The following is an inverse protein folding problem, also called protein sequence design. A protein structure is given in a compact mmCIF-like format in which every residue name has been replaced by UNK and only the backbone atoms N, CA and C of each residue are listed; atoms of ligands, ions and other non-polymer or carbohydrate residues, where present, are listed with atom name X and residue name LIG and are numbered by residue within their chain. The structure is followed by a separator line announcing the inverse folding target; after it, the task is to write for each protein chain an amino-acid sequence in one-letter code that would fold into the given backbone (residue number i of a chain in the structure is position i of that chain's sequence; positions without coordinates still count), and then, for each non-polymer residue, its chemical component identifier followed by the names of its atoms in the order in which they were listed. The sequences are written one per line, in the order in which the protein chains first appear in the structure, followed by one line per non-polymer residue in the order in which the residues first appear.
data_IF_935712211024
#
_entry.id   IF_935712211024
#
_cell.length_a   1.000
_cell.length_b   1.000
_cell.length_c   1.000
_cell.angle_alpha   90.00
_cell.angle_beta   90.00
_cell.angle_gamma   90.00
#
_symmetry.space_group_name_H-M   'P 1'
#
loop_
_entity.id
_entity.type
_entity.pdbx_description
1 polymer ?
#
# COMPACT_ATOMS: atom_id res chain seq x y z
N UNK A 1 -5.91 6.24 -14.42
CA UNK A 1 -5.33 7.24 -14.22
C UNK A 1 -4.85 7.66 -12.47
N UNK A 2 -6.00 7.62 -11.55
CA UNK A 2 -5.89 7.27 -10.52
C UNK A 2 -4.70 6.50 -9.83
N UNK A 3 -4.25 5.19 -10.00
CA UNK A 3 -3.01 4.58 -9.46
C UNK A 3 -1.90 4.88 -9.91
N UNK A 4 -1.60 5.91 -10.68
CA UNK A 4 -0.40 6.23 -11.24
C UNK A 4 -0.17 7.88 -9.96
N UNK A 5 -0.89 8.39 -9.84
CA UNK A 5 -0.52 9.38 -8.86
C UNK A 5 -0.27 8.81 -7.22
N UNK A 6 -1.35 7.65 -6.88
CA UNK A 6 -1.40 6.71 -5.79
C UNK A 6 -0.09 6.46 -5.64
N UNK A 7 0.89 5.59 -6.64
CA UNK A 7 1.83 5.38 -6.76
C UNK A 7 3.37 6.25 -6.67
N UNK A 8 3.08 7.61 -6.42
CA UNK A 8 4.09 8.52 -6.32
C UNK A 8 4.03 8.63 -4.90
N UNK A 9 2.84 8.69 -3.95
CA UNK A 9 2.76 9.40 -3.00
C UNK A 9 2.39 8.08 -2.12
N UNK A 10 1.71 6.76 -2.10
CA UNK A 10 1.31 6.12 -1.39
C UNK A 10 1.75 4.51 -1.92
N UNK A 11 2.92 4.42 -2.67
CA UNK A 11 3.10 3.37 -3.54
C UNK A 11 2.71 1.93 -2.93
N UNK A 12 2.96 1.60 -1.56
CA UNK A 12 2.56 0.42 -1.64
C UNK A 12 0.75 0.13 -1.04
N UNK A 13 0.31 1.23 -0.39
CA UNK A 13 -1.09 1.27 -0.42
C UNK A 13 -1.60 1.05 -2.13
N UNK A 14 -1.26 1.62 -2.79
CA UNK A 14 -1.77 1.45 -4.38
C UNK A 14 -1.57 -0.09 -4.88
N UNK A 15 -0.06 -0.52 -4.54
CA UNK A 15 0.04 -1.91 -4.86
C UNK A 15 -0.87 -3.01 -4.17
N UNK A 16 -1.37 -2.56 -2.60
CA UNK A 16 -2.42 -3.49 -2.13
C UNK A 16 -3.80 -3.43 -2.37
N UNK A 17 -4.28 -1.59 -3.62
CA UNK A 17 -5.28 -1.68 -3.64
C UNK A 17 -5.67 -2.60 -4.97
N UNK A 18 -4.29 -2.60 -6.07
CA UNK A 18 -4.68 -3.61 -7.40
C UNK A 18 -4.39 -4.45 -6.77
N UNK A 19 -3.95 -5.69 -5.85
CA UNK A 19 -4.28 -7.05 -5.62
C UNK A 19 -5.53 -7.05 -5.14
N UNK A 20 -6.12 -6.41 -4.12
CA UNK A 20 -7.11 -6.82 -3.33
C UNK A 20 -8.66 -6.60 -4.69
N UNK A 21 -7.84 -5.89 -6.01
CA UNK A 21 -9.42 -5.89 -7.00
C UNK A 21 -8.87 -7.15 -7.82
N UNK A 22 -7.74 -7.54 -7.72
CA UNK A 22 -7.17 -8.85 -9.19
C UNK A 22 -7.78 -9.90 -8.17
N UNK A 23 -7.14 -9.90 -6.59
CA UNK A 23 -7.41 -11.04 -6.19
C UNK A 23 -8.48 -11.51 -5.31
N UNK A 24 -9.21 -10.32 -4.81
CA UNK A 24 -10.33 -10.45 -3.48
C UNK A 24 -11.68 -10.08 -4.31
N UNK A 25 -11.53 -9.97 -5.62
CA UNK A 25 -12.58 -8.87 -6.36
C UNK A 25 -13.24 -7.38 -5.42
N UNK A 26 -11.80 -7.11 -4.70
CA UNK A 26 -12.06 -5.40 -4.59
C UNK A 26 -11.89 -5.60 -3.16
N UNK A 27 -12.07 -4.45 -2.90
CA UNK A 27 -12.03 -3.50 -0.99
C UNK A 27 -13.49 -3.84 -0.45
N UNK A 28 -14.23 -3.95 -0.95
CA UNK A 28 -15.52 -5.13 -0.31
C UNK A 28 -15.47 -6.47 0.37
N UNK A 29 -14.31 -6.84 0.01
CA UNK A 29 -13.54 -8.14 0.83
C UNK A 29 -12.76 -7.66 1.89
N UNK A 30 -12.98 -8.66 3.05
CA UNK A 30 -12.26 -8.27 4.09
C UNK A 30 -10.87 -8.29 3.56
N UNK A 31 -10.37 -9.37 3.43
CA UNK A 31 -8.84 -9.62 2.88
C UNK A 31 -8.92 -8.69 2.08
N UNK A 32 -9.23 -7.94 1.18
CA UNK A 32 -8.65 -6.94 0.28
C UNK A 32 -8.74 -5.79 0.75
N UNK A 33 -9.48 -5.16 1.80
CA UNK A 33 -9.72 -4.62 2.77
C UNK A 33 -8.55 -4.61 3.57
N UNK A 34 -8.17 -5.64 4.02
CA UNK A 34 -6.85 -6.13 5.02
C UNK A 34 -5.49 -5.68 4.31
N UNK A 35 -5.65 -6.24 2.80
CA UNK A 35 -4.08 -5.69 2.33
C UNK A 35 -4.11 -4.28 1.75
N UNK A 36 -4.96 -3.66 1.67
CA UNK A 36 -4.71 -2.23 1.51
C UNK A 36 -4.39 -1.58 2.49
N UNK A 37 -5.19 -1.86 3.46
CA UNK A 37 -4.58 -1.40 5.21
C UNK A 37 -3.28 -1.76 5.40
N UNK A 38 -2.85 -2.73 5.12
CA UNK A 38 -0.88 -3.21 5.61
C UNK A 38 -0.20 -1.83 4.61
N UNK A 39 -0.50 -1.92 3.50
CA UNK A 39 0.53 -0.87 2.28
C UNK A 39 0.25 0.28 2.96
N UNK A 40 -1.26 1.30 3.54
CA UNK A 40 -1.53 2.36 4.29
C UNK A 40 -0.38 2.39 5.31
N UNK A 41 -0.75 1.54 6.58
CA UNK A 41 0.45 1.38 7.40
C UNK A 41 2.01 1.50 6.83
N UNK A 42 2.72 0.82 6.14
CA UNK A 42 3.98 1.01 5.41
C UNK A 42 4.09 2.18 4.73
N UNK A 43 3.21 2.91 4.17
CA UNK A 43 3.44 4.32 3.43
C UNK A 43 3.66 4.87 4.62
N UNK A 44 2.64 5.40 5.13
CA UNK A 44 2.93 6.25 6.73
C UNK A 44 4.47 5.99 7.13
N UNK A 45 4.91 4.82 6.74
CA UNK A 45 6.62 4.27 7.51
C UNK A 45 6.43 4.17 8.60
N UNK A 46 5.10 4.19 9.64
CA UNK A 46 4.92 2.98 10.96
C UNK A 46 6.16 1.66 10.90
N UNK A 47 6.14 1.19 9.52
CA UNK A 47 7.05 -0.42 9.13
C UNK A 47 7.76 0.02 8.81
N UNK A 48 8.22 0.98 7.76
CA UNK A 48 9.54 1.06 7.08
C UNK A 48 10.44 2.19 7.20
N UNK A 49 10.62 2.83 8.37
CA UNK A 49 11.33 4.15 8.25
C UNK A 49 12.89 3.22 9.00
N UNK A 50 13.23 1.88 8.75
CA UNK A 50 14.89 1.78 8.87
C UNK A 50 16.00 1.36 7.90
N UNK A 51 15.54 1.51 6.54
CA UNK A 51 16.45 1.36 5.59
C UNK A 51 16.99 2.55 5.12
N UNK A 52 16.65 3.94 5.93
CA UNK A 52 17.03 5.18 4.76
C UNK A 52 18.61 5.75 5.87
N UNK A 53 17.55 5.49 7.31
CA UNK A 53 18.87 6.93 8.55
C UNK A 53 20.18 6.46 8.51
N UNK A 54 20.66 5.31 8.59
CA UNK A 54 21.84 4.19 8.34
C UNK A 54 22.93 4.53 7.39
N UNK A 55 22.94 5.68 7.03
CA UNK A 55 24.30 5.84 5.95
C UNK A 55 24.32 7.49 6.08
N UNK A 56 24.71 8.83 7.28
CA UNK A 56 25.86 9.14 7.21
C UNK A 56 25.85 9.93 8.66
#
# INVERSE_FOLDING_TARGET
MLPVLGLLFLPTTTLGFCWAVASFGGVSSFSGLLVVLIGLIIDFGLIGNGRGAVRR
#
